data_IF_051577202463
#
_entry.id   IF_051577202463
#
_cell.length_a   1.000
_cell.length_b   1.000
_cell.length_c   1.000
_cell.angle_alpha   90.00
_cell.angle_beta   90.00
_cell.angle_gamma   90.00
#
_symmetry.space_group_name_H-M   'P 1'
#
loop_
_entity.id
_entity.type
_entity.pdbx_description
1 polymer ?
#
# COMPACT_ATOMS: atom_id res chain seq x y z
N UNK A 1 17.73 13.23 -8.81
CA UNK A 1 17.69 11.50 -9.06
C UNK A 1 16.64 11.25 -9.93
N UNK A 2 16.58 10.89 -11.37
CA UNK A 2 15.92 10.95 -12.08
C UNK A 2 14.42 10.01 -11.83
N UNK A 3 13.05 10.69 -11.61
CA UNK A 3 11.58 9.40 -10.91
C UNK A 3 11.91 8.37 -11.87
N UNK A 4 12.06 6.77 -11.97
CA UNK A 4 12.22 6.05 -12.17
C UNK A 4 11.68 4.94 -11.74
N UNK A 5 10.66 5.11 -11.00
CA UNK A 5 9.92 4.12 -10.76
C UNK A 5 8.14 4.24 -12.00
N UNK A 6 7.85 5.42 -12.56
CA UNK A 6 6.69 5.61 -13.45
C UNK A 6 7.52 4.70 -14.58
N UNK A 7 8.79 4.65 -14.71
CA UNK A 7 9.53 4.73 -16.54
C UNK A 7 8.81 3.36 -17.08
N UNK A 8 8.65 2.14 -16.18
CA UNK A 8 8.74 0.64 -16.55
C UNK A 8 6.88 0.77 -16.66
N UNK A 9 5.80 1.90 -16.20
CA UNK A 9 4.48 0.95 -16.42
C UNK A 9 4.11 1.65 -17.99
N UNK A 10 3.07 1.24 -18.65
CA UNK A 10 3.28 1.64 -19.77
C UNK A 10 2.09 3.02 -19.49
N UNK A 11 1.83 3.84 -20.68
CA UNK A 11 0.65 4.98 -20.21
C UNK A 11 -0.46 4.40 -19.88
N UNK A 12 -1.15 3.81 -20.04
CA UNK A 12 -2.57 3.18 -19.87
C UNK A 12 -2.53 2.82 -18.78
N UNK A 13 -1.58 2.13 -18.12
CA UNK A 13 -1.41 1.27 -16.64
C UNK A 13 -1.06 2.77 -15.58
N UNK A 14 -0.73 3.82 -16.15
CA UNK A 14 -0.40 4.95 -15.13
C UNK A 14 -2.00 5.34 -15.13
N UNK A 15 -2.55 5.53 -16.04
CA UNK A 15 -4.08 6.37 -15.95
C UNK A 15 -5.24 5.19 -15.43
N UNK A 16 -5.26 3.68 -15.20
CA UNK A 16 -5.75 2.88 -14.79
C UNK A 16 -5.52 2.69 -12.99
N UNK A 17 -4.52 3.24 -12.63
CA UNK A 17 -4.06 3.25 -11.27
C UNK A 17 -4.62 4.68 -10.74
N UNK A 18 -4.61 5.82 -12.07
CA UNK A 18 -4.82 6.80 -11.26
C UNK A 18 -6.61 7.14 -11.00
N UNK A 19 -7.15 6.32 -11.87
CA UNK A 19 -8.58 6.10 -12.07
C UNK A 19 -8.73 5.16 -10.67
N UNK A 20 -8.19 4.60 -9.89
CA UNK A 20 -8.41 3.56 -8.79
C UNK A 20 -8.45 4.91 -7.35
N UNK A 21 -6.90 5.45 -7.48
CA UNK A 21 -6.60 6.34 -6.64
C UNK A 21 -7.39 7.74 -6.70
N UNK A 22 -7.96 8.11 -7.50
CA UNK A 22 -9.03 9.32 -7.39
C UNK A 22 -10.44 8.61 -6.73
N UNK A 23 -10.51 7.50 -6.15
CA UNK A 23 -11.79 6.65 -5.82
C UNK A 23 -12.47 6.00 -7.16
N UNK A 24 -13.63 5.71 -6.54
CA UNK A 24 -15.08 5.66 -6.85
C UNK A 24 -16.14 6.63 -8.09
N UNK A 25 -16.50 6.62 -8.99
CA UNK A 25 -16.99 7.89 -9.40
C UNK A 25 -18.26 7.06 -8.95
N UNK A 26 -19.26 8.19 -8.55
CA UNK A 26 -21.03 8.63 -8.28
C UNK A 26 -21.47 7.40 -9.61
N UNK A 27 -21.86 6.67 -9.59
CA UNK A 27 -22.15 6.04 -11.02
C UNK A 27 -21.66 4.59 -11.04
N UNK A 28 -20.62 3.69 -10.87
CA UNK A 28 -19.91 2.91 -10.67
C UNK A 28 -20.42 1.62 -9.63
N UNK A 29 -22.15 1.46 -9.36
CA UNK A 29 -22.52 0.39 -8.12
C UNK A 29 -23.08 -0.53 -8.64
N UNK A 30 -23.15 -1.15 -8.33
CA UNK A 30 -24.23 -2.59 -8.96
C UNK A 30 -24.24 -3.48 -7.78
N UNK A 31 -25.54 -3.65 -7.44
CA UNK A 31 -25.98 -4.58 -6.22
C UNK A 31 -25.98 -6.48 -6.86
N UNK A 32 -25.97 -6.89 -5.36
CA UNK A 32 -25.23 -8.47 -5.58
C UNK A 32 -26.41 -9.09 -6.32
N UNK A 33 -27.64 -8.72 -6.39
CA UNK A 33 -28.63 -9.09 -7.10
C UNK A 33 -28.64 -9.07 -8.44
N UNK A 34 -27.96 -7.91 -8.68
CA UNK A 34 -27.72 -7.62 -10.90
C UNK A 34 -27.00 -8.25 -10.93
N UNK A 35 -25.77 -8.99 -10.52
CA UNK A 35 -24.32 -9.57 -11.04
C UNK A 35 -24.83 -10.85 -11.40
N UNK A 36 -26.10 -11.41 -10.98
CA UNK A 36 -26.39 -12.71 -11.50
C UNK A 36 -27.38 -12.68 -12.67
N UNK A 37 -28.13 -11.38 -12.71
CA UNK A 37 -29.24 -11.24 -13.09
C UNK A 37 -29.37 -10.35 -14.52
N UNK A 38 -28.00 -9.64 -14.64
CA UNK A 38 -27.71 -9.16 -16.07
C UNK A 38 -26.50 -8.76 -16.29
N UNK A 39 -26.06 -9.03 -17.33
CA UNK A 39 -24.64 -8.68 -17.91
C UNK A 39 -24.09 -6.97 -18.44
N UNK A 40 -24.81 -6.18 -17.48
CA UNK A 40 -24.55 -4.74 -17.90
C UNK A 40 -23.88 -4.35 -17.55
N UNK A 41 -23.33 -4.78 -16.39
CA UNK A 41 -21.98 -4.61 -15.33
C UNK A 41 -20.58 -4.95 -15.62
N UNK A 42 -20.48 -5.34 -16.80
CA UNK A 42 -19.14 -5.83 -17.34
C UNK A 42 -18.87 -4.71 -18.52
N UNK A 43 -20.29 -4.49 -19.11
CA UNK A 43 -20.04 -2.93 -19.87
C UNK A 43 -19.34 -1.86 -19.12
N UNK A 44 -20.16 -1.22 -18.51
CA UNK A 44 -19.56 -0.80 -17.10
C UNK A 44 -18.51 -0.79 -16.38
N UNK A 45 -17.90 -1.92 -15.83
CA UNK A 45 -16.81 -2.40 -15.47
C UNK A 45 -15.55 -1.71 -16.06
N UNK A 46 -15.84 -2.33 -17.75
CA UNK A 46 -14.83 -2.09 -18.47
C UNK A 46 -14.48 -0.39 -18.58
N UNK A 47 -16.18 -0.30 -18.74
CA UNK A 47 -15.78 1.50 -18.99
C UNK A 47 -14.86 2.38 -17.86
N UNK A 48 -15.31 1.81 -16.68
CA UNK A 48 -14.72 2.64 -15.55
C UNK A 48 -13.38 2.15 -15.18
N UNK A 49 -13.73 0.51 -14.68
CA UNK A 49 -12.13 -0.13 -14.93
C UNK A 49 -12.22 -0.26 -13.02
N UNK A 50 -13.58 0.12 -12.22
CA UNK A 50 -13.72 -0.17 -11.12
C UNK A 50 -14.82 -0.45 -10.76
N UNK A 51 -16.05 -0.83 -9.82
CA UNK A 51 -17.17 -0.60 -9.72
C UNK A 51 -17.04 -1.45 -8.40
N UNK A 52 -17.66 -0.51 -7.02
CA UNK A 52 -18.65 -1.39 -6.14
C UNK A 52 -19.51 -2.12 -6.06
N UNK A 53 -19.65 -2.90 -5.49
CA UNK A 53 -20.69 -3.99 -5.19
C UNK A 53 -21.58 -3.91 -3.69
N UNK A 54 -22.77 -3.64 -4.07
CA UNK A 54 -23.40 -3.52 -2.88
C UNK A 54 -24.65 -4.41 -2.69
N UNK A 55 -24.63 -4.58 -1.61
CA UNK A 55 -25.84 -5.36 -0.29
C UNK A 55 -26.18 -4.44 0.70
N UNK A 56 -27.62 -4.43 0.40
CA UNK A 56 -28.48 -3.34 1.41
C UNK A 56 -27.83 -2.18 1.56
N UNK A 57 -27.12 -0.90 0.50
CA UNK A 57 -27.05 0.13 0.70
C UNK A 57 -25.48 0.20 1.15
N UNK A 58 -25.16 -1.18 1.72
CA UNK A 58 -23.46 -0.92 1.99
C UNK A 58 -22.76 -2.11 1.02
N UNK A 59 -20.95 -1.07 0.89
CA UNK A 59 -20.51 -2.01 -0.07
C UNK A 59 -19.81 -3.46 0.71
N UNK A 60 -20.15 -4.10 -0.14
CA UNK A 60 -20.00 -5.58 0.11
C UNK A 60 -18.72 -6.16 -0.46
N UNK A 61 -18.17 -5.84 -1.79
CA UNK A 61 -17.21 -5.75 -2.24
C UNK A 61 -16.65 -5.06 -3.27
N UNK A 62 -15.56 -5.11 -4.42
CA UNK A 62 -14.73 -4.25 -5.06
C UNK A 62 -14.57 -5.08 -6.28
N UNK A 63 -15.30 -4.60 -7.45
CA UNK A 63 -14.87 -5.24 -8.51
C UNK A 63 -13.86 -4.56 -9.55
N UNK A 64 -12.64 -5.16 -9.95
CA UNK A 64 -11.92 -4.85 -10.76
C UNK A 64 -11.94 -5.16 -12.27
N UNK A 65 -11.81 -3.87 -13.08
CA UNK A 65 -11.31 -5.06 -14.26
C UNK A 65 -9.80 -5.95 -14.34
N UNK A 66 -9.71 -6.84 -15.31
CA UNK A 66 -8.56 -7.44 -14.91
C UNK A 66 -6.87 -6.54 -15.10
N UNK A 67 -6.84 -5.90 -16.37
CA UNK A 67 -5.79 -5.31 -16.71
C UNK A 67 -5.54 -4.01 -15.67
N UNK A 68 -6.65 -3.46 -15.32
CA UNK A 68 -6.69 -2.18 -13.70
C UNK A 68 -5.84 -2.83 -12.96
N UNK A 69 -6.47 -4.48 -12.35
CA UNK A 69 -6.13 -5.28 -11.04
C UNK A 69 -4.57 -4.90 -11.16
N UNK A 70 -3.88 -5.46 -12.21
CA UNK A 70 -2.48 -6.00 -12.98
C UNK A 70 -1.61 -4.72 -13.02
N UNK A 71 -2.35 -3.91 -13.13
CA UNK A 71 -1.72 -2.09 -13.11
C UNK A 71 -1.83 -2.14 -11.61
N UNK A 72 -2.49 -2.21 -10.73
CA UNK A 72 -2.05 -1.99 -9.45
C UNK A 72 -1.66 -3.08 -8.48
N UNK A 73 -1.57 -3.95 -9.27
CA UNK A 73 -0.28 -4.55 -8.38
C UNK A 73 1.19 -4.16 -8.82
N UNK A 74 1.83 -4.15 -10.29
CA UNK A 74 2.81 -3.58 -10.42
C UNK A 74 3.15 -2.21 -9.56
N UNK A 75 1.99 -1.51 -9.53
CA UNK A 75 2.32 0.03 -9.29
C UNK A 75 2.81 -0.55 -7.79
N UNK A 76 1.72 -0.92 -6.35
CA UNK A 76 2.05 -1.31 -5.54
C UNK A 76 3.15 -2.13 -5.17
N UNK A 77 3.97 -3.12 -6.11
CA UNK A 77 5.26 -3.94 -6.02
C UNK A 77 6.17 -2.87 -6.11
N UNK A 78 5.89 -1.67 -7.43
CA UNK A 78 7.30 -0.55 -7.66
C UNK A 78 7.14 0.54 -6.28
N UNK A 79 5.72 0.54 -6.02
CA UNK A 79 5.95 1.34 -4.52
C UNK A 79 6.57 0.99 -3.22
N UNK A 80 6.29 -0.65 -3.02
CA UNK A 80 7.22 -1.12 -2.43
C UNK A 80 8.45 -1.18 -2.51
N UNK A 81 8.96 -1.19 -3.89
CA UNK A 81 10.61 -1.52 -4.15
C UNK A 81 11.41 0.39 -3.82
N UNK A 82 10.03 1.63 -4.19
CA UNK A 82 10.60 2.81 -3.54
C UNK A 82 10.68 2.75 -1.99
N UNK A 83 9.88 2.47 -1.34
CA UNK A 83 10.08 2.45 0.07
C UNK A 83 11.44 1.90 0.96
N UNK A 84 11.74 0.64 0.14
CA UNK A 84 12.75 0.16 0.48
C UNK A 84 14.10 0.83 0.09
N UNK A 85 14.30 1.35 -0.97
CA UNK A 85 15.17 2.08 -1.32
C UNK A 85 15.49 3.70 -0.45
N UNK A 86 14.04 4.05 -0.11
CA UNK A 86 14.48 5.13 0.37
C UNK A 86 14.77 4.74 1.89
N UNK A 87 14.14 3.48 2.73
CA UNK A 87 14.94 3.15 3.70
C UNK A 87 16.29 3.26 3.61
N UNK A 88 16.78 2.71 2.85
CA UNK A 88 18.24 2.07 2.59
C UNK A 88 19.10 3.49 2.39
N UNK A 89 18.56 4.82 1.41
CA UNK A 89 19.26 5.82 1.19
C UNK A 89 19.46 6.66 3.09
N UNK A 90 17.97 6.68 3.40
CA UNK A 90 18.02 7.01 4.80
C UNK A 90 19.25 6.29 5.83
N UNK A 91 19.46 4.51 5.59
CA UNK A 91 20.28 4.53 6.39
C UNK A 91 21.68 4.72 6.11
N UNK A 92 22.05 4.81 4.74
CA UNK A 92 23.06 5.01 4.63
C UNK A 92 23.37 6.71 4.49
N UNK A 93 22.19 7.74 4.80
CA UNK A 93 22.54 9.17 5.01
C UNK A 93 22.79 9.22 6.12
N UNK A 94 22.11 8.51 7.14
CA UNK A 94 22.58 8.38 8.73
C UNK A 94 23.74 8.53 9.07
N UNK A 95 24.64 7.24 7.60
CA UNK A 95 25.74 6.65 8.36
C UNK A 95 26.68 7.64 7.31
N UNK A 96 26.39 8.19 6.41
CA UNK A 96 27.58 9.39 5.44
C UNK A 96 27.18 10.69 6.41
N UNK A 97 27.21 10.98 7.28
CA UNK A 97 26.75 12.05 8.90
C UNK A 97 27.36 11.55 9.83
N UNK A 98 27.63 10.39 9.87
CA UNK A 98 28.10 10.60 11.23
C UNK A 98 29.62 10.27 10.81
N UNK A 99 30.07 11.13 11.55
CA UNK A 99 31.59 11.31 11.61
C UNK A 99 32.20 10.49 13.27
N UNK A 100 31.26 10.56 13.86
CA UNK A 100 31.93 9.81 15.47
C UNK A 100 30.75 8.45 14.97
N UNK A 101 31.72 7.14 14.45
CA UNK A 101 31.73 5.71 14.71
C UNK A 101 31.60 5.46 16.05
N UNK A 102 30.62 5.13 16.74
CA UNK A 102 30.48 4.29 17.85
C UNK A 102 31.62 3.09 17.58
N UNK A 103 31.85 2.63 18.61
CA UNK A 103 32.56 1.32 19.02
C UNK A 103 31.53 0.27 18.91
N UNK A 104 32.16 -0.89 18.89
CA UNK A 104 31.26 -1.93 18.47
C UNK A 104 30.55 -2.22 19.68
N UNK A 105 31.26 -2.05 20.92
CA UNK A 105 30.72 -2.47 22.11
C UNK A 105 29.79 -1.37 22.62
N UNK A 106 29.50 0.05 22.23
CA UNK A 106 28.65 1.42 22.19
C UNK A 106 27.49 0.60 21.46
N UNK A 107 27.53 0.16 20.42
CA UNK A 107 26.65 -0.07 19.18
C UNK A 107 25.57 -1.82 20.04
N UNK A 108 26.49 -2.27 20.48
CA UNK A 108 25.93 -3.79 21.50
C UNK A 108 25.64 -2.87 22.79
N UNK A 109 25.90 -2.15 23.16
CA UNK A 109 24.78 -1.81 24.16
C UNK A 109 23.26 -0.74 24.28
N UNK A 110 23.44 -0.16 23.27
CA UNK A 110 22.48 0.41 22.28
C UNK A 110 21.30 -0.56 21.82
N UNK A 111 22.24 -1.28 21.14
CA UNK A 111 21.23 -2.51 21.09
C UNK A 111 20.31 -2.92 21.81
N UNK A 112 21.04 -3.70 22.95
CA UNK A 112 20.35 -4.32 24.14
C UNK A 112 19.63 -3.08 24.81
N UNK A 113 19.88 -1.94 24.94
CA UNK A 113 19.12 -0.79 25.62
C UNK A 113 17.46 -0.42 24.52
N UNK A 114 17.63 -1.17 22.99
CA UNK A 114 16.33 -0.37 22.57
C UNK A 114 15.68 -2.25 22.16
N UNK A 115 16.33 -2.87 22.41
CA UNK A 115 15.55 -4.61 22.66
C UNK A 115 15.20 -4.71 24.00
N UNK A 116 15.45 -3.98 25.17
CA UNK A 116 14.75 -3.97 26.57
C UNK A 116 13.44 -3.21 26.69
N UNK A 117 13.73 -1.66 26.23
CA UNK A 117 12.65 -1.04 25.72
C UNK A 117 11.40 -1.54 24.84
N UNK A 118 11.65 -2.64 23.94
CA UNK A 118 10.57 -2.86 23.00
C UNK A 118 10.15 -3.97 23.70
N UNK A 119 11.09 -4.42 24.44
CA UNK A 119 10.67 -6.03 25.39
C UNK A 119 9.57 -4.82 26.58
N UNK A 120 9.47 -4.02 27.19
CA UNK A 120 8.77 -3.35 28.06
C UNK A 120 7.85 -2.67 27.14
N UNK A 121 7.63 -1.84 26.16
CA UNK A 121 6.33 -1.75 25.61
C UNK A 121 5.57 -3.02 25.16
N UNK A 122 6.27 -4.32 24.71
CA UNK A 122 5.58 -5.51 24.38
C UNK A 122 4.71 -6.17 25.55
N UNK A 123 5.62 -6.13 26.83
CA UNK A 123 5.00 -6.61 28.01
C UNK A 123 3.94 -5.85 28.66
N UNK A 124 4.06 -4.21 28.39
CA UNK A 124 3.11 -3.01 29.21
C UNK A 124 1.74 -2.82 27.74
N UNK A 125 1.60 -3.79 26.92
CA UNK A 125 0.39 -3.91 25.86
C UNK A 125 0.13 -5.49 26.31
N UNK A 126 0.67 -6.33 26.68
CA UNK A 126 0.39 -7.61 26.67
C UNK A 126 -0.33 -7.92 28.55
N UNK A 127 0.20 -7.15 29.49
CA UNK A 127 0.28 -7.24 30.72
C UNK A 127 -1.04 -6.42 31.42
N UNK A 128 -1.55 -5.16 29.98
CA UNK A 128 -2.92 -4.76 29.75
C UNK A 128 -3.10 -3.72 30.58
N UNK A 129 -4.09 -2.92 30.40
CA UNK A 129 -4.21 -1.64 31.26
C UNK A 129 -5.44 -2.46 32.57
N UNK A 130 -4.43 -2.83 33.16
CA UNK A 130 -5.23 -2.94 34.69
C UNK A 130 -5.19 -1.28 35.54
N UNK A 131 -5.99 -0.43 35.29
CA UNK A 131 -6.75 0.55 35.85
C UNK A 131 -7.92 0.87 35.25
#
# INVERSE_FOLDING_TARGET
MKKKGLKNMSPQMIKDVEKIRKGFQLGSRVGVTQLGRSTKWREELERFGIMEVVERNQTAAILLDTDVFKALLTYLEQSDEELEQAQVESLFGHRRHTDNFSSGEELATKAKESLRARREDIRGLLDGDQR
#
